data_IF_735536333041
#
_entry.id   IF_735536333041
#
_cell.length_a   1.000
_cell.length_b   1.000
_cell.length_c   1.000
_cell.angle_alpha   90.00
_cell.angle_beta   90.00
_cell.angle_gamma   90.00
#
_symmetry.space_group_name_H-M   'P 1'
#
loop_
_entity.id
_entity.type
_entity.pdbx_description
1 polymer ?
#
# COMPACT_ATOMS: atom_id res chain seq x y z
N UNK A 1 10.61 7.30 -0.94
CA UNK A 1 9.38 6.57 -1.05
C UNK A 1 9.68 5.62 -2.76
N UNK A 2 10.55 6.27 -3.46
CA UNK A 2 10.89 4.92 -4.84
C UNK A 2 11.17 3.49 -4.10
N UNK A 3 11.88 4.07 -3.32
CA UNK A 3 12.60 2.44 -2.58
C UNK A 3 11.14 1.53 -1.68
N UNK A 4 10.87 1.92 -1.40
CA UNK A 4 9.29 1.19 -1.16
C UNK A 4 8.77 0.64 -1.66
N UNK A 5 8.10 1.64 -3.08
CA UNK A 5 7.75 0.97 -4.36
C UNK A 5 8.19 0.45 -5.40
N UNK A 6 9.62 0.44 -5.68
CA UNK A 6 9.76 -0.94 -6.22
C UNK A 6 10.26 -2.15 -5.42
N UNK A 7 10.33 -2.19 -3.47
CA UNK A 7 10.03 -3.05 -3.17
C UNK A 7 8.70 -3.93 -2.87
N UNK A 8 7.76 -3.07 -3.18
CA UNK A 8 6.11 -3.09 -2.93
C UNK A 8 5.78 -4.19 -4.57
N UNK A 9 6.25 -3.33 -5.26
CA UNK A 9 5.64 -3.85 -6.79
C UNK A 9 6.54 -5.08 -6.86
N UNK A 10 8.05 -5.48 -6.15
CA UNK A 10 8.50 -6.85 -6.93
C UNK A 10 8.17 -7.74 -6.03
N UNK A 11 7.59 -7.40 -4.61
CA UNK A 11 7.06 -8.42 -4.12
C UNK A 11 5.75 -8.87 -4.74
N UNK A 12 4.72 -8.45 -5.37
CA UNK A 12 3.44 -7.83 -5.54
C UNK A 12 3.72 -9.02 -6.66
N UNK A 13 4.59 -8.38 -7.73
CA UNK A 13 4.56 -9.02 -8.99
C UNK A 13 5.01 -10.39 -9.15
N UNK A 14 6.12 -10.86 -8.05
CA UNK A 14 6.46 -11.94 -7.37
C UNK A 14 5.37 -12.77 -7.11
N UNK A 15 4.26 -12.43 -7.01
CA UNK A 15 3.05 -13.02 -6.18
C UNK A 15 3.16 -13.42 -4.76
N UNK A 16 3.56 -12.46 -3.83
CA UNK A 16 4.32 -12.82 -2.72
C UNK A 16 2.77 -12.25 -1.61
N UNK A 17 2.66 -12.76 -0.65
CA UNK A 17 1.51 -11.97 0.47
C UNK A 17 2.29 -10.27 1.00
N UNK A 18 1.41 -9.56 0.57
CA UNK A 18 2.35 -8.40 1.30
C UNK A 18 0.83 -7.74 2.74
N UNK A 19 1.03 -7.50 3.62
CA UNK A 19 0.41 -6.82 4.75
C UNK A 19 1.09 -5.76 5.23
N UNK A 20 -0.06 -4.81 5.29
CA UNK A 20 -0.27 -3.27 5.99
C UNK A 20 -0.71 -2.76 6.46
N UNK A 21 -0.05 -2.30 8.15
CA UNK A 21 -0.89 -1.57 8.55
C UNK A 21 -0.69 0.12 8.92
N UNK A 22 -1.51 0.53 8.94
CA UNK A 22 -1.72 2.01 8.95
C UNK A 22 -2.69 2.22 9.96
N UNK A 23 -2.19 3.88 10.61
CA UNK A 23 -3.49 4.57 11.16
C UNK A 23 -4.33 5.81 10.81
N UNK A 24 -4.36 4.95 9.75
CA UNK A 24 -5.41 6.27 8.39
C UNK A 24 -5.71 4.65 7.39
N UNK A 25 -6.95 4.96 6.60
CA UNK A 25 -7.18 4.72 5.45
C UNK A 25 -6.04 5.15 4.24
N UNK A 26 -6.18 4.17 3.47
CA UNK A 26 -5.22 4.73 2.26
C UNK A 26 -5.20 5.46 1.66
N UNK A 27 -6.16 6.47 1.58
CA UNK A 27 -6.73 7.35 0.72
C UNK A 27 -6.74 8.91 1.65
N UNK A 28 -6.47 8.54 3.10
CA UNK A 28 -6.04 9.71 3.88
C UNK A 28 -4.60 9.58 4.18
N UNK A 29 -3.69 8.52 3.93
CA UNK A 29 -2.38 9.16 4.05
C UNK A 29 -1.57 10.21 3.55
N UNK A 30 -1.76 11.42 3.80
CA UNK A 30 -1.36 12.58 3.92
C UNK A 30 0.45 12.39 3.30
N UNK A 31 1.05 12.94 2.46
CA UNK A 31 2.29 12.76 1.84
C UNK A 31 2.93 11.32 1.53
N UNK A 32 2.12 10.35 1.08
CA UNK A 32 2.07 9.59 0.33
C UNK A 32 2.06 9.69 -0.98
N UNK A 33 2.83 9.44 -1.92
CA UNK A 33 2.15 9.61 -3.51
C UNK A 33 0.83 8.93 -4.19
N UNK A 34 0.56 9.32 -4.97
CA UNK A 34 -1.02 9.02 -5.42
C UNK A 34 -0.91 8.08 -6.14
N UNK A 35 0.14 7.45 -6.73
CA UNK A 35 0.43 5.90 -6.88
C UNK A 35 0.47 4.78 -5.91
N UNK A 36 0.88 5.28 -4.88
CA UNK A 36 1.22 3.99 -3.96
C UNK A 36 -0.48 4.16 -3.40
N UNK A 37 -1.01 5.52 -3.04
CA UNK A 37 -2.24 5.37 -2.30
C UNK A 37 -3.51 4.37 -3.25
N UNK A 38 -3.66 4.52 -4.49
CA UNK A 38 -3.73 3.90 -5.62
C UNK A 38 -3.59 2.28 -5.55
N UNK A 39 -2.76 2.14 -5.27
CA UNK A 39 -2.03 0.43 -5.15
C UNK A 39 -2.37 -0.11 -4.04
N UNK A 40 -2.42 0.72 -2.89
CA UNK A 40 -3.04 0.30 -1.65
C UNK A 40 -4.59 -0.25 -1.67
N UNK A 41 -5.45 0.37 -2.36
CA UNK A 41 -6.30 0.63 -2.41
C UNK A 41 -7.08 -0.70 -3.47
N UNK A 42 -6.36 -1.00 -4.21
CA UNK A 42 -6.44 -2.40 -5.32
C UNK A 42 -6.61 -3.79 -4.74
N UNK A 43 -6.02 -4.19 -3.17
CA UNK A 43 -6.21 -4.41 -2.26
C UNK A 43 -7.40 -5.15 -1.60
N UNK A 44 -7.35 -5.78 -0.45
CA UNK A 44 -8.40 -5.91 0.73
C UNK A 44 -7.94 -4.68 1.83
N UNK A 45 -8.44 -3.74 1.75
CA UNK A 45 -8.94 -2.57 2.80
C UNK A 45 -9.69 -3.39 4.02
N UNK A 46 -9.42 -3.14 5.32
CA UNK A 46 -10.47 -3.42 6.25
C UNK A 46 -9.82 -2.34 7.24
N UNK A 47 -10.64 -1.66 8.10
CA UNK A 47 -10.93 -0.98 9.03
C UNK A 47 -10.63 -1.95 10.66
N UNK A 48 -9.75 -1.64 11.36
CA UNK A 48 -9.92 -2.47 12.53
C UNK A 48 -10.69 -1.58 13.93
N UNK A 49 -11.27 -2.00 14.21
CA UNK A 49 -12.41 -1.21 15.20
C UNK A 49 -11.84 -1.67 16.76
#
# INVERSE_FOLDING_TARGET
>A
QEEFFHTFNALVEDGRQVIISADKSPTDLEGMEERLRSRLGWGMVADIH
#
